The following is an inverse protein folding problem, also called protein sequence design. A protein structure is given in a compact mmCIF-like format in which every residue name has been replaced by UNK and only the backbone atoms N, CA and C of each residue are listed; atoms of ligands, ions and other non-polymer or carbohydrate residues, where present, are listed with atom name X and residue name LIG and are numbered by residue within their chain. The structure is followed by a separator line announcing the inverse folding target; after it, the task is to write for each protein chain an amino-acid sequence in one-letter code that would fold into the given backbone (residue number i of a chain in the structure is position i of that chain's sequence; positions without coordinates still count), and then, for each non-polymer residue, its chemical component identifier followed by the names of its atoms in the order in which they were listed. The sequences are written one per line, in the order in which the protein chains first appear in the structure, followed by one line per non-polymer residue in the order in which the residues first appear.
data_IF_506491998219
#
_entry.id   IF_506491998219
#
_cell.length_a   1.000
_cell.length_b   1.000
_cell.length_c   1.000
_cell.angle_alpha   90.00
_cell.angle_beta   90.00
_cell.angle_gamma   90.00
#
_symmetry.space_group_name_H-M   'P 1'
#
loop_
_entity.id
_entity.type
_entity.pdbx_description
1 polymer ?
#
# COMPACT_ATOMS: atom_id res chain seq x y z
N UNK A 1 23.84 38.45 2.06
CA UNK A 1 22.55 36.93 2.73
C UNK A 1 22.37 36.01 1.33
N UNK A 2 23.29 34.78 1.71
CA UNK A 2 23.22 33.58 0.73
C UNK A 2 23.00 32.25 1.51
N UNK A 3 21.87 32.50 2.60
CA UNK A 3 22.36 30.97 3.35
C UNK A 3 21.14 30.71 3.20
N UNK A 4 19.51 30.76 2.62
CA UNK A 4 18.72 30.67 2.19
C UNK A 4 18.04 29.24 1.56
N UNK A 5 19.14 28.74 0.55
CA UNK A 5 18.51 27.80 -0.08
C UNK A 5 18.93 26.72 -0.16
N UNK A 6 19.68 26.42 0.74
CA UNK A 6 20.10 24.98 1.01
C UNK A 6 18.95 24.07 1.94
N UNK A 7 18.03 25.00 2.58
CA UNK A 7 16.99 23.87 3.08
C UNK A 7 15.92 23.60 2.19
N UNK A 8 15.47 24.09 0.91
CA UNK A 8 14.88 23.94 -0.14
C UNK A 8 15.14 22.86 -0.84
N UNK A 9 15.98 22.29 -1.42
CA UNK A 9 16.41 20.88 -1.77
C UNK A 9 15.96 19.58 -0.90
N UNK A 10 16.62 19.75 0.32
CA UNK A 10 15.87 18.53 1.00
C UNK A 10 14.46 18.23 1.00
N UNK A 11 13.76 19.28 1.00
CA UNK A 11 12.24 19.06 1.31
C UNK A 11 11.49 18.71 -0.22
N UNK A 12 12.37 19.03 -1.47
CA UNK A 12 11.47 18.62 -2.20
C UNK A 12 11.58 17.14 -2.50
N UNK A 13 12.53 16.33 -2.37
CA UNK A 13 12.71 14.66 -2.10
C UNK A 13 12.43 14.10 -0.73
N UNK A 14 11.89 14.48 0.54
CA UNK A 14 11.35 14.04 1.04
C UNK A 14 10.20 13.25 1.07
N UNK A 15 9.09 14.71 0.25
CA UNK A 15 7.77 13.70 -0.04
C UNK A 15 8.07 12.85 -1.10
N UNK A 16 8.71 12.34 -2.18
CA UNK A 16 8.44 11.48 -2.78
C UNK A 16 9.09 10.40 -2.04
N UNK A 17 10.30 10.22 -1.08
CA UNK A 17 10.47 8.91 -0.70
C UNK A 17 9.56 8.12 0.40
N UNK A 18 9.12 9.45 0.73
CA UNK A 18 7.76 8.97 1.78
C UNK A 18 7.01 8.67 1.28
N UNK A 19 6.42 9.03 0.01
CA UNK A 19 5.41 8.32 -0.69
C UNK A 19 6.17 7.12 -0.78
N UNK A 20 6.85 6.82 -1.34
CA UNK A 20 7.71 5.81 -1.91
C UNK A 20 7.68 3.86 -0.83
N UNK A 21 7.97 4.65 0.33
CA UNK A 21 7.76 4.00 1.82
C UNK A 21 6.80 3.97 2.35
N UNK A 22 6.13 4.30 2.43
CA UNK A 22 4.60 4.45 2.95
C UNK A 22 3.43 3.49 1.40
N UNK A 23 3.58 3.62 0.73
CA UNK A 23 3.45 3.39 -0.36
C UNK A 23 3.71 2.24 -0.04
N UNK A 24 5.12 1.10 -0.06
CA UNK A 24 5.87 0.23 -0.22
C UNK A 24 5.12 -0.80 1.20
N UNK A 25 4.99 0.08 2.59
CA UNK A 25 4.25 -0.98 3.22
C UNK A 25 2.70 -1.05 3.28
N UNK A 26 2.11 0.05 2.23
CA UNK A 26 0.26 -0.01 2.14
C UNK A 26 0.20 -1.49 1.19
N UNK A 27 1.33 -1.39 0.29
CA UNK A 27 1.35 -3.25 -0.25
C UNK A 27 1.54 -4.20 0.48
N UNK A 28 2.63 -4.26 1.38
CA UNK A 28 2.45 -5.19 2.02
C UNK A 28 1.64 -5.73 3.07
N UNK A 29 0.64 -4.61 3.60
CA UNK A 29 -0.26 -4.64 4.06
C UNK A 29 -1.51 -5.02 3.59
N UNK A 30 -1.46 -5.07 2.50
CA UNK A 30 -2.42 -5.00 1.31
C UNK A 30 -2.68 -6.57 0.77
N UNK A 31 -1.32 -6.79 0.59
CA UNK A 31 -1.60 -8.56 0.07
C UNK A 31 -1.29 -9.29 1.24
N UNK A 32 -1.52 -9.32 2.68
CA UNK A 32 -1.41 -9.53 4.25
C UNK A 32 -2.71 -9.78 4.47
N UNK A 33 -3.63 -8.52 3.89
CA UNK A 33 -5.05 -8.96 3.83
C UNK A 33 -5.85 -9.78 2.91
N UNK A 34 -4.80 -9.78 2.06
CA UNK A 34 -5.75 -10.09 1.22
C UNK A 34 -5.68 -11.43 0.89
N UNK A 35 -4.32 -11.93 1.10
CA UNK A 35 -3.60 -13.58 2.07
C UNK A 35 -4.64 -14.25 2.88
N UNK A 36 -4.54 -13.22 4.23
CA UNK A 36 -5.78 -13.59 4.99
C UNK A 36 -7.05 -14.22 4.64
N UNK A 37 -7.62 -13.33 3.71
CA UNK A 37 -8.72 -13.81 3.29
C UNK A 37 -8.78 -14.76 2.28
N UNK A 38 -7.94 -15.12 1.46
CA UNK A 38 -7.55 -16.34 0.66
C UNK A 38 -7.37 -17.66 1.19
N UNK A 39 -6.94 -17.18 2.56
CA UNK A 39 -6.26 -18.59 3.64
C UNK A 39 -7.85 -18.85 4.77
N UNK A 40 -7.87 -18.03 5.58
CA UNK A 40 -9.08 -18.15 6.22
C UNK A 40 -10.40 -18.42 5.66
N UNK A 41 -11.21 -17.82 4.57
CA UNK A 41 -12.21 -17.62 4.30
C UNK A 41 -12.16 -18.52 3.28
N UNK A 42 -11.65 -18.89 2.07
CA UNK A 42 -11.08 -20.12 1.01
C UNK A 42 -11.00 -21.02 1.50
N UNK A 43 -9.78 -21.26 1.91
CA UNK A 43 -8.83 -22.70 2.26
C UNK A 43 -8.66 -23.62 3.34
N UNK A 44 -8.95 -22.63 4.31
CA UNK A 44 -9.90 -23.03 5.99
C UNK A 44 -11.00 -23.37 5.48
N UNK A 45 -11.89 -22.96 5.33
CA UNK A 45 -13.30 -23.72 5.31
C UNK A 45 -14.06 -24.34 3.66
N UNK A 46 -13.34 -24.86 3.17
CA UNK A 46 -13.35 -25.49 2.40
C UNK A 46 -14.01 -26.63 2.77
N UNK A 47 -15.21 -26.75 2.25
CA UNK A 47 -16.33 -28.23 2.36
C UNK A 47 -17.00 -27.70 3.96
N UNK A 48 -17.09 -26.50 4.59
CA UNK A 48 -18.29 -26.05 5.05
C UNK A 48 -19.13 -25.97 4.88
N UNK A 49 -20.66 -26.62 5.42
CA UNK A 49 -21.76 -26.15 4.89
C UNK A 49 -22.16 -24.73 4.97
N UNK A 50 -21.42 -23.82 5.99
CA UNK A 50 -21.66 -22.09 6.33
C UNK A 50 -20.36 -21.74 5.67
N UNK A 51 -21.28 -20.89 4.38
CA UNK A 51 -20.17 -20.07 3.81
C UNK A 51 -20.28 -19.08 3.94
N UNK A 52 -21.23 -18.28 4.80
CA UNK A 52 -21.49 -16.79 5.47
C UNK A 52 -20.29 -16.18 5.39
N UNK A 53 -19.29 -16.94 5.98
CA UNK A 53 -18.32 -16.28 6.96
C UNK A 53 -17.47 -15.56 5.37
N UNK A 54 -17.43 -16.15 4.46
CA UNK A 54 -16.93 -15.03 3.32
C UNK A 54 -17.45 -13.79 2.84
N UNK A 55 -18.85 -13.85 3.10
CA UNK A 55 -18.45 -12.49 3.46
C UNK A 55 -18.84 -11.61 4.36
N UNK A 56 -18.15 -12.44 5.85
CA UNK A 56 -17.69 -11.37 6.71
C UNK A 56 -16.33 -10.98 6.58
N UNK A 57 -15.21 -11.99 5.45
CA UNK A 57 -14.36 -11.57 5.70
C UNK A 57 -14.23 -10.41 4.19
N UNK A 58 -14.85 -10.36 3.45
CA UNK A 58 -15.07 -9.55 2.04
C UNK A 58 -14.39 -8.23 2.41
N UNK A 59 -15.35 -7.39 3.87
CA UNK A 59 -14.43 -5.57 3.94
C UNK A 59 -12.79 -5.83 4.36
N UNK A 60 -12.57 -6.89 4.39
CA UNK A 60 -10.99 -7.33 4.65
C UNK A 60 -10.63 -7.13 3.75
N UNK A 61 -11.34 -8.05 2.31
CA UNK A 61 -10.38 -8.34 1.05
C UNK A 61 -10.20 -7.00 0.24
N UNK A 62 -11.93 -6.21 0.24
CA UNK A 62 -11.77 -4.80 0.09
C UNK A 62 -10.71 -4.01 0.34
N UNK A 63 -10.68 -4.16 2.07
CA UNK A 63 -9.08 -3.10 2.51
C UNK A 63 -8.07 -3.06 1.96
N UNK A 64 -7.77 -4.59 1.74
CA UNK A 64 -6.39 -4.79 1.00
C UNK A 64 -6.15 -4.45 -0.07
N UNK A 65 -7.20 -4.51 -0.67
CA UNK A 65 -7.12 -4.29 -2.00
C UNK A 65 -7.18 -3.00 -2.43
N UNK A 66 -7.74 -2.40 -2.20
CA UNK A 66 -7.55 -0.96 -1.93
C UNK A 66 -6.67 -0.43 -1.09
N UNK A 67 -6.06 -0.94 -0.35
CA UNK A 67 -4.38 -0.73 -0.04
C UNK A 67 -3.63 -0.93 -0.24
N UNK A 68 -3.49 -1.95 -1.30
CA UNK A 68 -2.26 -2.13 -2.63
C UNK A 68 -2.86 -1.46 -3.59
N UNK A 69 -3.80 -1.43 -3.99
CA UNK A 69 -3.38 -0.53 -5.16
C UNK A 69 -3.35 0.92 -4.74
N UNK A 70 -3.72 1.60 -3.69
CA UNK A 70 -3.28 2.91 -3.70
C UNK A 70 -1.80 2.87 -3.50
N UNK A 71 -1.21 1.96 -2.35
CA UNK A 71 0.19 1.47 -2.06
C UNK A 71 1.12 1.51 -3.89
N UNK A 72 0.43 1.21 -4.39
CA UNK A 72 1.33 0.67 -6.12
C UNK A 72 1.28 2.34 -6.05
N UNK A 73 0.10 3.04 -6.31
CA UNK A 73 -0.37 4.45 -6.95
C UNK A 73 0.83 5.32 -6.26
N UNK A 74 0.98 5.26 -4.67
CA UNK A 74 1.69 5.72 -4.78
C UNK A 74 3.62 5.77 -4.57
N UNK A 75 3.55 4.79 -4.27
CA UNK A 75 5.27 3.89 -4.79
C UNK A 75 5.51 4.64 -6.33
N UNK A 76 4.35 4.39 -7.34
CA UNK A 76 4.87 4.82 -8.59
C UNK A 76 5.12 6.03 -9.42
N UNK A 77 4.17 7.25 -8.11
CA UNK A 77 4.35 8.60 -8.40
C UNK A 77 5.40 8.76 -7.42
N UNK A 78 5.92 8.34 -6.15
CA UNK A 78 7.32 8.76 -5.81
C UNK A 78 8.39 8.51 -6.24
N UNK A 79 8.76 7.28 -7.02
CA UNK A 79 9.72 6.57 -7.88
C UNK A 79 9.76 7.68 -9.38
N UNK A 80 8.44 7.94 -10.04
CA UNK A 80 8.48 8.96 -10.89
C UNK A 80 8.99 10.22 -10.62
N UNK A 81 8.67 10.77 -9.42
CA UNK A 81 9.33 12.24 -9.35
C UNK A 81 10.41 12.01 -8.57
N UNK A 82 10.96 10.64 -7.86
CA UNK A 82 12.40 10.28 -7.74
C UNK A 82 13.74 11.14 -9.23
N UNK A 83 12.97 10.28 -9.78
CA UNK A 83 13.54 9.89 -11.14
C UNK A 83 13.69 11.44 -11.95
N UNK A 84 12.51 11.91 -11.89
CA UNK A 84 12.99 13.37 -12.96
C UNK A 84 13.76 14.18 -11.54
N UNK A 85 13.81 14.04 -10.45
CA UNK A 85 14.24 15.36 -9.65
C UNK A 85 16.17 14.82 -9.86
N UNK A 86 16.81 13.89 -10.50
CA UNK A 86 18.21 13.25 -10.47
C UNK A 86 18.41 13.12 -11.75
#
# INVERSE_FOLDING_TARGET
MRASESGNLRSSRILPIAAVVLGGLAILVGLGLVGAYILEAIVARRGEPDQSLLFWYLPFFFAGLFSFIAGVAASVWGLTRLRRSS
#
